data_IF_675892924081
#
_entry.id   IF_675892924081
#
_cell.length_a   1.000
_cell.length_b   1.000
_cell.length_c   1.000
_cell.angle_alpha   90.00
_cell.angle_beta   90.00
_cell.angle_gamma   90.00
#
_symmetry.space_group_name_H-M   'P 1'
#
loop_
_entity.id
_entity.type
_entity.pdbx_description
1 polymer ?
#
# COMPACT_ATOMS: atom_id res chain seq x y z
N UNK A 1 -21.32 -6.78 -13.40
CA UNK A 1 -19.46 -6.61 -13.82
C UNK A 1 -19.52 -5.42 -14.37
N UNK A 2 -19.33 -4.46 -14.97
CA UNK A 2 -19.29 -3.62 -15.72
C UNK A 2 -17.61 -3.32 -16.10
N UNK A 3 -17.53 -3.80 -16.84
CA UNK A 3 -16.15 -4.13 -17.61
C UNK A 3 -16.11 -2.82 -18.28
N UNK A 4 -14.76 -2.25 -17.65
CA UNK A 4 -14.28 -1.09 -17.83
C UNK A 4 -13.21 -0.85 -19.47
N UNK A 5 -14.01 -0.23 -20.19
CA UNK A 5 -13.59 -0.16 -21.85
C UNK A 5 -12.20 -0.07 -22.04
N UNK A 6 -11.91 -1.36 -22.69
CA UNK A 6 -10.09 -0.76 -22.97
C UNK A 6 -9.50 0.60 -23.03
N UNK A 7 -10.64 1.89 -23.47
CA UNK A 7 -9.96 2.78 -24.21
C UNK A 7 -9.70 3.94 -22.99
N UNK A 8 -9.92 3.16 -21.85
CA UNK A 8 -9.55 4.26 -20.56
C UNK A 8 -8.38 3.89 -19.93
N UNK A 9 -7.59 3.63 -21.07
CA UNK A 9 -6.20 2.56 -19.57
C UNK A 9 -4.96 4.18 -20.18
N UNK A 10 -5.55 4.91 -21.30
CA UNK A 10 -4.26 6.13 -21.90
C UNK A 10 -4.86 7.43 -20.84
N UNK A 11 -5.64 7.34 -20.04
CA UNK A 11 -5.84 8.77 -19.51
C UNK A 11 -5.74 8.90 -17.81
N UNK A 12 -5.40 7.73 -17.30
CA UNK A 12 -4.83 7.55 -15.64
C UNK A 12 -3.80 7.48 -15.71
N UNK A 13 -3.09 8.41 -14.69
CA UNK A 13 -1.38 8.81 -14.27
C UNK A 13 -0.89 7.18 -13.69
N UNK A 14 -0.03 6.56 -14.57
CA UNK A 14 0.56 5.18 -13.85
C UNK A 14 1.02 5.36 -12.24
N UNK A 15 0.48 4.54 -11.36
CA UNK A 15 1.26 4.10 -10.27
C UNK A 15 2.26 3.49 -9.98
N UNK A 16 2.99 3.64 -8.52
CA UNK A 16 4.07 3.04 -8.24
C UNK A 16 4.02 2.95 -6.85
N UNK A 17 3.48 1.40 -6.58
CA UNK A 17 3.15 0.85 -5.21
C UNK A 17 4.24 0.11 -4.38
N UNK A 18 4.09 0.51 -2.92
CA UNK A 18 5.04 0.57 -2.10
C UNK A 18 4.20 -0.24 -0.79
N UNK A 19 4.73 -0.98 -0.88
CA UNK A 19 3.69 -1.76 0.44
C UNK A 19 4.96 -2.78 1.46
N UNK A 20 4.75 -1.96 2.96
CA UNK A 20 5.25 -2.37 3.79
C UNK A 20 3.50 -3.44 4.51
N UNK A 21 4.46 -4.78 4.18
CA UNK A 21 3.31 -5.83 4.82
C UNK A 21 3.34 -5.57 6.28
N UNK A 22 3.79 -5.38 7.12
CA UNK A 22 3.83 -5.69 8.93
C UNK A 22 3.25 -4.39 9.49
N UNK A 23 3.29 -3.20 8.43
CA UNK A 23 2.75 -2.17 9.07
C UNK A 23 1.16 -1.85 8.25
N UNK A 24 0.98 -2.99 7.46
CA UNK A 24 -0.53 -3.25 7.40
C UNK A 24 -0.78 -4.81 8.27
N UNK A 25 -0.48 -5.47 8.00
CA UNK A 25 -0.92 -6.91 9.30
C UNK A 25 -1.20 -6.68 10.37
N UNK A 26 0.30 -6.24 11.38
CA UNK A 26 0.27 -6.40 12.57
C UNK A 26 -1.01 -5.22 13.30
N UNK A 27 -1.26 -3.98 12.48
CA UNK A 27 -2.95 -3.30 12.92
C UNK A 27 -3.86 -3.87 12.56
N UNK A 28 -4.31 -5.09 11.68
CA UNK A 28 -5.62 -5.54 11.17
C UNK A 28 -6.21 -6.13 12.30
N UNK A 29 -5.20 -6.72 12.73
CA UNK A 29 -5.21 -7.79 14.09
C UNK A 29 -5.87 -7.01 15.27
N UNK A 30 -5.51 -5.58 15.63
CA UNK A 30 -6.52 -5.16 16.60
C UNK A 30 -7.66 -4.77 15.89
N UNK A 31 -7.76 -4.00 14.67
CA UNK A 31 -8.90 -3.54 14.53
C UNK A 31 -10.03 -5.09 14.20
N UNK A 32 -9.72 -6.22 14.13
CA UNK A 32 -10.13 -7.16 14.20
C UNK A 32 -10.29 -7.10 15.32
N UNK A 33 -9.83 -7.31 16.46
CA UNK A 33 -10.19 -7.75 17.75
C UNK A 33 -11.68 -6.70 18.51
N UNK A 34 -11.26 -5.56 18.04
CA UNK A 34 -12.25 -4.39 18.06
C UNK A 34 -13.93 -4.59 17.66
N UNK A 35 -13.55 -5.14 15.93
CA UNK A 35 -14.88 -4.94 15.43
C UNK A 35 -15.38 -6.28 15.39
N UNK A 36 -14.72 -7.71 15.51
CA UNK A 36 -15.28 -9.02 15.60
C UNK A 36 -15.07 -9.90 16.83
N UNK A 37 -14.37 -8.93 18.07
CA UNK A 37 -13.92 -9.84 19.07
C UNK A 37 -12.99 -10.35 19.07
N UNK A 38 -12.31 -10.71 20.85
CA UNK A 38 -10.89 -10.80 20.97
C UNK A 38 -9.89 -12.30 20.37
N UNK A 39 -10.44 -13.05 19.62
CA UNK A 39 -10.27 -14.13 18.93
C UNK A 39 -10.05 -13.71 17.31
N UNK A 40 -10.80 -13.05 17.04
CA UNK A 40 -10.30 -12.80 15.37
C UNK A 40 -9.04 -11.94 14.70
N UNK A 41 -8.18 -11.19 16.07
CA UNK A 41 -7.22 -11.03 15.62
C UNK A 41 -5.92 -11.89 15.36
N UNK A 42 -6.16 -13.31 15.88
CA UNK A 42 -5.40 -14.27 15.73
C UNK A 42 -5.98 -14.96 14.10
N UNK A 43 -7.21 -15.09 13.89
CA UNK A 43 -7.47 -15.86 12.31
C UNK A 43 -7.65 -14.86 11.31
N UNK A 44 -7.09 -13.48 11.67
CA UNK A 44 -7.29 -12.37 10.26
C UNK A 44 -6.18 -12.66 9.48
N UNK A 45 -6.57 -12.66 8.15
CA UNK A 45 -5.61 -12.17 7.63
C UNK A 45 -5.92 -11.03 5.97
N UNK A 46 -4.77 -11.00 5.42
CA UNK A 46 -5.01 -9.49 4.50
C UNK A 46 -5.69 -10.47 3.45
N UNK A 47 -6.55 -9.84 2.87
CA UNK A 47 -6.90 -10.66 1.31
C UNK A 47 -5.97 -9.86 0.11
N UNK A 48 -4.88 -10.00 0.04
CA UNK A 48 -3.56 -9.58 -0.89
C UNK A 48 -4.04 -8.55 -2.38
N UNK A 49 -5.20 -9.75 -2.74
CA UNK A 49 -5.95 -9.64 -4.13
C UNK A 49 -6.64 -8.45 -4.28
N UNK A 50 -7.41 -8.17 -3.21
CA UNK A 50 -8.33 -6.66 -3.04
C UNK A 50 -7.83 -5.81 -2.43
N UNK A 51 -6.70 -5.74 -1.77
CA UNK A 51 -5.89 -4.60 -1.09
C UNK A 51 -4.70 -4.39 -2.10
N UNK A 52 -4.23 -5.05 -2.76
CA UNK A 52 -3.25 -4.43 -4.39
C UNK A 52 -4.42 -3.84 -5.26
N UNK A 53 -5.59 -4.33 -5.79
CA UNK A 53 -6.76 -3.71 -6.17
C UNK A 53 -6.89 -2.48 -5.97
N UNK A 54 -7.02 -2.11 -4.41
CA UNK A 54 -7.55 -1.20 -3.94
C UNK A 54 -6.03 -0.37 -4.19
N UNK A 55 -5.00 -0.67 -3.87
CA UNK A 55 -3.86 0.71 -3.92
C UNK A 55 -3.52 0.73 -5.75
N UNK A 56 -3.97 0.09 -6.51
CA UNK A 56 -3.99 0.01 -8.24
C UNK A 56 -4.76 0.95 -8.52
N UNK A 57 -6.10 0.71 -7.99
CA UNK A 57 -7.57 1.32 -8.12
C UNK A 57 -7.49 1.70 -9.48
N UNK A 58 -7.44 0.42 -10.43
CA UNK A 58 -7.07 0.08 -11.59
C UNK A 58 -6.01 0.95 -12.68
N UNK A 59 -5.53 1.33 -12.38
CA UNK A 59 -4.60 2.42 -13.02
C UNK A 59 -3.26 1.33 -13.74
N UNK A 60 -2.63 2.00 -14.48
CA UNK A 60 -1.39 0.96 -14.54
C UNK A 60 -0.13 1.33 -13.84
N UNK A 61 0.75 0.24 -13.50
CA UNK A 61 1.72 -0.36 -12.48
C UNK A 61 2.94 -0.05 -13.08
N UNK A 62 3.59 0.91 -13.02
CA UNK A 62 5.27 0.75 -13.31
C UNK A 62 6.08 -0.02 -12.33
N UNK A 63 5.69 0.35 -11.22
CA UNK A 63 6.23 -0.49 -10.22
C UNK A 63 5.60 -0.47 -9.25
N UNK A 64 5.81 -1.92 -8.42
CA UNK A 64 5.34 -2.31 -7.11
C UNK A 64 6.57 -3.27 -6.56
N UNK A 65 6.39 -2.87 -5.04
CA UNK A 65 7.62 -3.74 -4.18
C UNK A 65 7.03 -3.77 -2.55
N UNK A 66 6.49 -4.84 -2.40
CA UNK A 66 6.21 -5.22 -0.96
C UNK A 66 6.91 -5.81 0.03
N UNK A 67 7.53 -5.72 0.89
CA UNK A 67 8.38 -5.91 2.14
C UNK A 67 8.03 -6.42 3.62
N UNK A 68 8.32 -7.21 3.92
CA UNK A 68 7.83 -7.57 5.05
C UNK A 68 8.25 -9.33 5.38
N UNK A 69 7.02 -9.74 6.26
CA UNK A 69 6.39 -11.28 6.42
C UNK A 69 5.55 -11.50 4.94
N UNK A 70 5.96 -12.46 3.75
CA UNK A 70 5.25 -12.36 3.11
C UNK A 70 4.59 -13.76 2.67
N UNK A 71 3.15 -14.03 2.90
CA UNK A 71 2.73 -15.25 2.87
C UNK A 71 3.02 -15.97 1.20
N UNK A 72 2.65 -17.42 1.05
CA UNK A 72 3.44 -17.58 -0.27
C UNK A 72 2.02 -17.10 -1.40
N UNK A 73 0.77 -16.63 -0.82
CA UNK A 73 -0.34 -16.56 -1.50
C UNK A 73 -0.09 -15.13 -2.47
N UNK A 74 0.95 -14.32 -1.70
CA UNK A 74 1.35 -13.08 -2.31
C UNK A 74 2.18 -12.88 -3.53
N UNK A 75 3.03 -14.54 -3.51
CA UNK A 75 3.94 -14.62 -4.44
C UNK A 75 3.28 -14.69 -5.83
N UNK A 76 1.89 -15.61 -5.70
CA UNK A 76 1.01 -15.58 -6.77
C UNK A 76 0.04 -14.69 -7.23
N UNK A 77 0.33 -13.57 -6.62
CA UNK A 77 -0.23 -11.87 -7.22
C UNK A 77 0.79 -11.71 -7.74
N UNK A 78 1.91 -11.47 -7.36
CA UNK A 78 3.05 -11.07 -8.11
C UNK A 78 3.62 -11.91 -9.30
N UNK A 79 3.22 -13.15 -9.31
CA UNK A 79 3.56 -14.29 -10.27
C UNK A 79 3.03 -14.03 -11.78
N UNK A 80 1.76 -13.39 -11.50
CA UNK A 80 0.91 -12.75 -12.10
C UNK A 80 1.23 -11.57 -12.62
N UNK A 81 2.13 -10.59 -11.85
CA UNK A 81 2.25 -9.03 -12.38
C UNK A 81 3.76 -9.25 -12.93
N UNK A 82 4.33 -10.17 -13.12
CA UNK A 82 5.88 -10.16 -13.63
C UNK A 82 6.07 -10.15 -15.49
N UNK A 83 4.35 -10.14 -15.81
CA UNK A 83 3.83 -10.04 -16.97
C UNK A 83 3.77 -9.20 -17.43
N UNK A 84 3.66 -7.89 -15.88
CA UNK A 84 3.31 -6.77 -16.44
C UNK A 84 4.97 -5.47 -16.12
N UNK A 85 5.77 -6.32 -16.25
CA UNK A 85 7.26 -5.27 -15.88
C UNK A 85 7.12 -4.80 -14.80
N UNK A 86 6.83 -5.16 -13.35
CA UNK A 86 6.86 -5.00 -12.24
C UNK A 86 7.46 -6.08 -11.38
N UNK A 87 8.16 -5.53 -10.71
CA UNK A 87 9.41 -6.60 -10.01
C UNK A 87 8.98 -6.60 -8.61
N UNK A 88 8.45 -7.91 -8.04
CA UNK A 88 8.60 -8.33 -6.57
C UNK A 88 9.31 -8.59 -5.38
N UNK A 89 10.15 -7.47 -4.94
CA UNK A 89 11.32 -7.56 -4.14
C UNK A 89 10.87 -8.48 -2.78
N UNK A 90 10.73 -9.55 -2.62
CA UNK A 90 10.31 -10.24 -1.10
C UNK A 90 11.21 -10.19 -0.62
N UNK A 91 11.37 -9.95 0.89
CA UNK A 91 12.22 -10.03 1.58
C UNK A 91 11.80 -10.92 2.95
N UNK A 92 12.17 -11.90 2.95
CA UNK A 92 12.11 -12.80 4.74
C UNK A 92 12.29 -11.78 5.63
N UNK A 93 11.72 -12.28 6.85
CA UNK A 93 12.21 -12.46 8.04
C UNK A 93 13.52 -13.22 8.23
N UNK A 94 14.39 -12.41 8.86
CA UNK A 94 16.31 -13.00 9.07
C UNK A 94 15.49 -14.14 10.12
N UNK A 95 15.59 -15.39 9.55
CA UNK A 95 15.56 -16.36 10.30
C UNK A 95 16.28 -16.47 11.56
N UNK A 96 17.31 -15.46 12.24
CA UNK A 96 18.60 -15.58 13.09
C UNK A 96 18.24 -14.13 14.33
N UNK A 97 17.58 -13.37 13.70
CA UNK A 97 17.19 -11.99 14.74
C UNK A 97 15.75 -11.79 15.50
N UNK A 98 15.23 -12.10 14.94
CA UNK A 98 13.70 -12.41 15.44
C UNK A 98 13.13 -10.83 15.34
N UNK A 99 14.13 -9.92 14.38
CA UNK A 99 13.94 -8.35 14.51
C UNK A 99 13.96 -8.26 13.02
N UNK A 100 13.34 -7.49 12.07
CA UNK A 100 13.65 -6.98 10.83
C UNK A 100 14.51 -5.87 10.72
N UNK A 101 15.62 -6.27 10.20
CA UNK A 101 17.12 -5.74 9.97
C UNK A 101 16.76 -5.07 8.18
N UNK A 102 16.47 -3.52 7.94
CA UNK A 102 17.00 -3.11 6.38
C UNK A 102 15.44 -3.58 5.77
N UNK A 103 14.40 -3.67 6.14
CA UNK A 103 13.35 -3.84 5.37
C UNK A 103 12.60 -2.57 5.25
N UNK A 104 13.20 -1.11 6.06
CA UNK A 104 12.32 -0.33 5.77
C UNK A 104 13.43 0.52 4.78
N UNK A 105 14.57 0.27 5.13
CA UNK A 105 15.78 0.77 4.25
C UNK A 105 15.33 0.52 2.92
N UNK A 106 14.98 -0.66 1.92
CA UNK A 106 15.29 -1.02 1.10
C UNK A 106 13.68 -0.17 0.66
N UNK A 107 12.58 -0.43 0.96
CA UNK A 107 11.00 0.53 0.56
C UNK A 107 11.80 1.58 0.50
N UNK A 108 12.46 2.40 1.21
CA UNK A 108 12.75 3.60 0.73
C UNK A 108 13.79 4.18 -0.15
N UNK A 109 15.21 2.45 -0.54
CA UNK A 109 15.83 3.18 -1.78
C UNK A 109 14.96 2.97 -3.10
N UNK A 110 13.51 2.09 -2.44
CA UNK A 110 13.29 1.90 -4.13
C UNK A 110 12.02 2.95 -4.46
N UNK A 111 11.77 3.80 -3.42
CA UNK A 111 10.83 5.43 -3.39
C UNK A 111 11.63 6.16 -3.89
N UNK A 112 13.20 6.16 -3.63
CA UNK A 112 14.32 7.29 -4.13
C UNK A 112 14.30 6.69 -6.06
N UNK A 113 14.31 5.50 -6.35
CA UNK A 113 14.70 5.04 -7.67
C UNK A 113 13.73 5.50 -7.92
N UNK A 114 12.42 4.86 -7.94
CA UNK A 114 11.01 5.69 -8.54
C UNK A 114 11.06 7.07 -9.05
N UNK A 115 11.38 8.03 -7.77
CA UNK A 115 11.50 9.56 -8.02
C UNK A 115 12.72 9.73 -9.13
N UNK A 116 13.94 8.81 -9.29
CA UNK A 116 14.85 9.05 -9.99
C UNK A 116 14.88 8.71 -11.97
N UNK A 117 13.89 7.50 -11.70
CA UNK A 117 14.42 6.62 -12.98
C UNK A 117 12.90 6.80 -13.56
N UNK A 118 11.46 7.36 -13.03
CA UNK A 118 10.28 7.81 -14.06
C UNK A 118 9.95 8.94 -13.87
N UNK A 119 9.68 9.41 -14.48
CA UNK A 119 8.15 10.37 -15.17
C UNK A 119 7.48 10.31 -13.57
N UNK A 120 7.12 12.07 -12.89
CA UNK A 120 6.08 11.78 -12.32
C UNK A 120 4.56 11.02 -12.63
N UNK A 121 4.62 9.86 -11.24
CA UNK A 121 3.04 9.40 -11.78
C UNK A 121 2.43 9.55 -10.19
N UNK A 122 1.44 8.45 -9.71
CA UNK A 122 0.86 8.15 -8.35
C UNK A 122 2.21 7.56 -7.79
N UNK A 123 2.95 8.28 -6.48
CA UNK A 123 2.62 6.91 -5.36
C UNK A 123 1.79 6.45 -4.84
N UNK A 124 1.83 5.20 -4.18
CA UNK A 124 1.02 4.67 -3.22
C UNK A 124 1.75 3.83 -2.37
N UNK A 125 1.55 4.30 -1.25
CA UNK A 125 2.78 3.62 -0.20
C UNK A 125 1.29 3.25 1.15
N UNK A 126 1.85 1.98 1.14
CA UNK A 126 1.11 0.93 2.30
C UNK A 126 1.69 0.99 3.16
N UNK A 127 1.39 2.16 4.37
CA UNK A 127 2.53 1.79 5.64
C UNK A 127 1.26 2.45 6.79
N UNK A 128 1.31 2.52 7.92
CA UNK A 128 1.10 3.54 9.04
C UNK A 128 1.83 4.10 9.85
N UNK A 129 3.19 3.83 9.42
CA UNK A 129 4.91 4.63 9.92
C UNK A 129 4.73 5.66 9.60
N UNK A 130 5.26 6.56 10.13
CA UNK A 130 5.21 7.79 9.86
C UNK A 130 6.51 8.60 10.70
N UNK A 131 7.46 7.25 11.03
CA UNK A 131 9.31 7.92 11.43
C UNK A 131 9.66 8.33 10.28
N UNK A 132 10.57 9.36 11.50
CA UNK A 132 11.56 10.08 9.83
C UNK A 132 11.15 11.53 10.00
N UNK A 133 10.00 12.44 10.32
CA UNK A 133 9.68 13.34 10.40
C UNK A 133 10.85 14.71 10.79
N UNK A 134 11.26 14.46 11.90
CA UNK A 134 12.36 15.09 12.67
C UNK A 134 13.46 14.71 12.78
N UNK A 135 13.78 13.64 11.47
CA UNK A 135 15.29 13.46 11.29
C UNK A 135 15.64 13.55 10.01
N UNK A 136 14.23 13.81 8.83
CA UNK A 136 14.69 13.49 7.67
C UNK A 136 15.05 12.34 6.90
N UNK A 137 15.29 11.13 7.73
CA UNK A 137 15.06 9.87 7.26
C UNK A 137 14.12 9.24 7.29
N UNK A 138 12.66 8.48 6.53
CA UNK A 138 11.87 8.11 6.83
C UNK A 138 10.75 7.72 5.56
N UNK A 139 9.80 6.95 5.36
CA UNK A 139 8.90 7.03 4.75
C UNK A 139 7.92 8.55 4.46
N UNK A 140 7.90 9.03 5.61
CA UNK A 140 7.41 10.83 5.11
C UNK A 140 8.22 11.35 4.42
N UNK A 141 9.26 11.40 4.68
CA UNK A 141 10.44 12.35 4.24
C UNK A 141 10.70 11.72 2.57
N UNK A 142 10.44 10.64 2.58
CA UNK A 142 10.73 10.58 0.75
C UNK A 142 9.47 10.60 0.20
N UNK A 143 8.28 10.57 0.99
CA UNK A 143 6.92 10.76 0.29
C UNK A 143 7.04 12.14 -0.13
N UNK A 144 7.43 13.35 0.63
CA UNK A 144 7.52 14.77 0.32
C UNK A 144 8.63 15.04 -0.66
N UNK A 145 10.11 14.07 -1.09
CA UNK A 145 10.84 14.17 -2.10
C UNK A 145 9.71 14.10 -3.68
N UNK A 146 9.14 13.29 -3.29
CA UNK A 146 8.39 12.48 -4.31
C UNK A 146 7.59 13.56 -4.63
N UNK A 147 6.85 14.18 -3.58
CA UNK A 147 5.86 15.05 -3.97
C UNK A 147 6.20 16.48 -4.13
N UNK A 148 7.17 16.94 -3.97
CA UNK A 148 8.28 17.78 -4.73
C UNK A 148 8.84 17.74 -5.65
N UNK A 149 8.89 16.19 -6.42
CA UNK A 149 9.46 16.02 -7.65
C UNK A 149 7.81 16.05 -8.47
N UNK A 150 6.86 16.27 -7.85
CA UNK A 150 5.62 16.69 -8.69
C UNK A 150 4.95 15.37 -8.70
N UNK A 151 5.28 13.89 -8.27
CA UNK A 151 3.90 13.07 -7.79
C UNK A 151 3.04 13.60 -7.18
N UNK A 152 1.59 12.50 -7.51
CA UNK A 152 0.56 12.25 -6.67
C UNK A 152 0.79 10.97 -5.55
N UNK A 153 0.30 12.25 -4.11
CA UNK A 153 0.68 11.03 -2.93
C UNK A 153 -0.96 10.66 -2.31
N UNK A 154 -0.20 9.13 -2.74
CA UNK A 154 -1.97 8.28 -1.53
C UNK A 154 -0.84 7.92 -0.98
N UNK A 155 -1.38 6.93 0.15
CA UNK A 155 -1.47 6.77 1.71
C UNK A 155 -2.01 5.60 2.41
N UNK A 156 -2.50 4.60 2.20
CA UNK A 156 -3.17 3.47 2.50
C UNK A 156 -2.83 2.79 4.01
N UNK A 157 -3.81 3.22 5.07
CA UNK A 157 -3.12 2.42 6.45
C UNK A 157 -4.80 2.34 7.19
N UNK A 158 -4.54 1.89 8.20
CA UNK A 158 -5.58 1.99 9.63
C UNK A 158 -5.35 3.13 10.17
N UNK A 159 -6.49 3.71 9.88
CA UNK A 159 -6.67 4.79 11.22
C UNK A 159 -5.82 5.13 12.60
N UNK A 160 -6.01 3.91 13.11
CA UNK A 160 -5.84 3.31 14.60
C UNK A 160 -4.47 3.20 14.86
N UNK A 161 -3.65 3.05 13.48
CA UNK A 161 -2.42 3.09 13.75
C UNK A 161 -1.03 3.88 13.03
N UNK A 162 -2.28 5.16 11.97
CA UNK A 162 -1.64 5.37 11.06
C UNK A 162 -0.75 6.51 11.90
N UNK A 163 0.29 7.40 11.28
CA UNK A 163 1.13 8.85 12.33
C UNK A 163 0.00 9.64 11.78
N UNK A 164 -0.37 10.48 13.04
CA UNK A 164 -1.56 11.36 12.60
C UNK A 164 -0.82 12.61 11.51
N UNK A 165 0.33 13.17 11.69
CA UNK A 165 1.07 13.99 10.54
C UNK A 165 1.17 13.27 9.53
N UNK A 166 1.52 12.13 9.66
CA UNK A 166 1.46 11.49 8.29
C UNK A 166 0.01 11.71 7.70
N UNK A 167 -0.91 11.08 8.27
CA UNK A 167 -2.45 11.09 7.83
C UNK A 167 -2.64 12.28 7.41
N UNK A 168 -2.84 13.60 7.83
CA UNK A 168 -3.27 14.86 8.22
C UNK A 168 -2.39 15.50 6.97
N UNK A 169 -1.32 15.49 6.40
CA UNK A 169 -0.40 15.63 5.13
C UNK A 169 -0.92 14.82 4.03
N UNK A 170 -1.06 13.69 4.02
CA UNK A 170 -1.76 12.67 2.75
C UNK A 170 -2.98 13.59 2.22
N UNK A 171 -4.08 13.52 3.57
CA UNK A 171 -4.93 14.11 3.31
C UNK A 171 -5.34 15.71 3.04
N UNK A 172 -4.30 16.60 3.45
CA UNK A 172 -4.06 17.89 2.36
C UNK A 172 -3.50 17.74 1.11
N UNK A 173 -2.42 16.88 0.54
CA UNK A 173 -1.51 17.50 -0.49
C UNK A 173 -2.58 16.36 -1.66
N UNK A 174 -2.97 15.19 -0.91
CA UNK A 174 -3.57 14.35 -2.20
C UNK A 174 -4.60 13.23 -1.33
N UNK A 175 -4.11 12.19 -1.07
CA UNK A 175 -5.03 11.16 -0.85
C UNK A 175 -5.00 10.14 0.60
N UNK A 176 -5.57 10.03 1.66
CA UNK A 176 -5.58 8.76 2.71
C UNK A 176 -6.49 7.90 2.25
N UNK A 177 -6.45 6.53 2.41
CA UNK A 177 -7.03 5.77 1.82
C UNK A 177 -7.03 4.92 3.36
N UNK A 178 -8.30 4.83 3.96
CA UNK A 178 -8.71 5.11 5.36
C UNK A 178 -9.01 2.91 4.84
N UNK A 179 -8.26 1.96 5.47
CA UNK A 179 -8.32 0.65 5.32
C UNK A 179 -9.44 0.22 5.93
N UNK A 180 -10.20 0.97 7.04
CA UNK A 180 -11.36 0.30 8.18
C UNK A 180 -12.76 0.75 7.34
N UNK A 181 -12.63 1.18 5.84
CA UNK A 181 -13.44 1.27 5.17
C UNK A 181 -13.77 0.11 3.88
N UNK A 182 -12.52 -0.61 4.13
CA UNK A 182 -12.57 -1.78 3.29
C UNK A 182 -12.40 -2.77 3.59
N UNK A 183 -12.27 -2.85 5.63
CA UNK A 183 -12.49 -3.84 6.39
C UNK A 183 -12.48 -5.85 5.69
N UNK A 184 -14.19 -5.69 5.23
CA UNK A 184 -14.33 -6.81 4.93
C UNK A 184 -14.27 -7.15 3.44
N UNK A 185 -13.55 -6.52 2.21
CA UNK A 185 -13.34 -6.33 1.30
C UNK A 185 -11.31 -6.93 0.85
N UNK A 186 -10.86 -6.14 1.98
CA UNK A 186 -8.50 -6.64 2.57
C UNK A 186 -8.73 -7.18 3.48
N UNK A 187 -9.76 -8.15 3.79
CA UNK A 187 -9.44 -9.15 5.34
C UNK A 187 -10.08 -10.15 5.06
N UNK A 188 -10.08 -11.15 5.74
CA UNK A 188 -10.51 -12.44 5.94
C UNK A 188 -10.43 -13.36 6.90
N UNK A 189 -11.06 -14.09 7.50
CA UNK A 189 -11.38 -14.53 8.53
C UNK A 189 -10.61 -15.92 8.43
N UNK A 190 -9.56 -16.60 8.50
CA UNK A 190 -9.25 -18.04 8.06
C UNK A 190 -10.44 -19.06 8.55
N UNK A 191 -11.02 -19.72 7.68
CA UNK A 191 -12.95 -20.63 7.68
C UNK A 191 -13.37 -20.06 8.72
N UNK A 192 -13.21 -18.82 8.61
CA UNK A 192 -14.74 -18.09 10.08
C UNK A 192 -15.61 -17.45 9.06
N UNK A 193 -15.23 -16.53 8.03
CA UNK A 193 -14.91 -15.46 7.09
C UNK A 193 -14.62 -14.75 5.90
N UNK A 194 -15.29 -15.25 4.85
CA UNK A 194 -14.36 -14.71 3.32
C UNK A 194 -14.26 -13.69 3.41
N UNK A 195 -13.85 -12.96 2.37
CA UNK A 195 -13.35 -11.99 1.50
C UNK A 195 -14.56 -11.38 0.95
N UNK A 196 -15.33 -10.44 1.01
CA UNK A 196 -16.45 -9.48 0.44
C UNK A 196 -15.94 -8.69 -1.05
N UNK A 197 -16.57 -8.50 -2.22
CA UNK A 197 -16.30 -7.73 -3.06
C UNK A 197 -15.53 -6.55 -3.14
N UNK A 198 -14.81 -6.13 -3.85
CA UNK A 198 -14.07 -4.94 -3.63
C UNK A 198 -14.77 -4.14 -4.32
N UNK A 199 -15.33 -2.76 -3.26
CA UNK A 199 -16.10 -1.52 -4.49
C UNK A 199 -15.09 -0.35 -3.53
N UNK A 200 -15.03 0.67 -5.08
CA UNK A 200 -14.32 1.74 -5.07
C UNK A 200 -14.91 3.10 -4.81
N UNK A 201 -16.26 2.37 -4.30
CA UNK A 201 -17.42 4.25 -3.54
C UNK A 201 -16.50 4.87 -3.06
N UNK A 202 -15.68 4.59 -2.18
CA UNK A 202 -14.99 5.61 -1.09
C UNK A 202 -13.26 5.93 -1.38
N UNK A 203 -13.22 5.58 -2.37
CA UNK A 203 -11.70 5.53 -3.06
C UNK A 203 -11.65 7.08 -3.26
N UNK A 204 -10.88 7.89 -2.89
CA UNK A 204 -10.04 9.60 -3.09
C UNK A 204 -9.05 8.99 -3.96
N UNK A 205 -8.50 10.01 -4.63
CA UNK A 205 -7.14 9.59 -5.64
C UNK A 205 -6.51 10.80 -5.70
N UNK A 206 -5.08 10.92 -5.65
CA UNK A 206 -4.34 11.81 -5.80
C UNK A 206 -3.82 11.60 -7.74
N UNK A 207 -3.36 13.00 -8.09
CA UNK A 207 -2.93 13.23 -9.15
C UNK A 207 -1.76 13.90 -8.92
N UNK A 208 -1.03 13.42 -10.55
CA UNK A 208 0.54 14.35 -10.15
C UNK A 208 0.60 15.50 -10.58
N UNK A 209 1.01 16.28 -9.89
CA UNK A 209 1.11 18.04 -9.91
C UNK A 209 1.83 18.05 -11.36
N UNK A 210 1.30 18.95 -12.07
CA UNK A 210 1.58 19.87 -13.41
C UNK A 210 0.86 19.18 -14.78
N UNK A 211 0.80 18.41 -14.87
CA UNK A 211 -0.87 17.57 -15.26
C UNK A 211 -1.90 18.23 -15.36
N UNK A 212 -2.16 19.51 -15.85
CA UNK A 212 -3.21 20.47 -16.14
C UNK A 212 -3.81 19.38 -17.97
#
# INVERSE_FOLDING_TARGET
MKIIPPQLSSFLAPVHIFWDNSNIYIPSQFVANKREGGLAGKEIRIYFQNLYALARAGRPVNGAVCAGSVPPEIQRIWQRLENTGVTPELYERGAGSGSEQGIDQCLQVHMLRALSDFDPGVVVLLTGDGAGYETGIGFHADLERMYNGGWGVEVLSWGCACNRRLRAWAQEIGAYIELERYYESVTYRKGIRAARPLTMTHRSFAKPRGLD
#
